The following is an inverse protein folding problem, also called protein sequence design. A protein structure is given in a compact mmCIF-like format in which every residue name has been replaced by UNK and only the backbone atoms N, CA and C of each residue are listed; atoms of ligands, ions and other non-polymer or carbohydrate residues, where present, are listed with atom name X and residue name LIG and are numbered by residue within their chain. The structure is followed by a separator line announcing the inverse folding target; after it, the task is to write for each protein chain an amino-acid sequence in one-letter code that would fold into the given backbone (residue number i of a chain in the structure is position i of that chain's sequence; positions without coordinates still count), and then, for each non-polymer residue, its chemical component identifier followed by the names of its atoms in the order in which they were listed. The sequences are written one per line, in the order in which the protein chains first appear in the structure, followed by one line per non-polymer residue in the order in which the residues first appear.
data_IF_186790305644
#
_entry.id   IF_186790305644
#
_cell.length_a   1.000
_cell.length_b   1.000
_cell.length_c   1.000
_cell.angle_alpha   90.00
_cell.angle_beta   90.00
_cell.angle_gamma   90.00
#
_symmetry.space_group_name_H-M   'P 1'
#
loop_
_entity.id
_entity.type
_entity.pdbx_description
1 polymer ?
#
# COMPACT_ATOMS: atom_id res chain seq x y z
N UNK A 1 17.21 -5.41 43.76
CA UNK A 1 17.22 -4.86 43.10
C UNK A 1 17.72 -5.56 41.75
N UNK A 2 18.14 -6.42 41.19
CA UNK A 2 17.84 -7.08 39.87
C UNK A 2 16.72 -7.68 39.48
N UNK A 3 15.66 -7.86 40.64
CA UNK A 3 14.17 -8.31 39.77
C UNK A 3 13.35 -7.06 39.12
N UNK A 4 13.35 -5.76 40.44
CA UNK A 4 13.30 -4.60 40.27
C UNK A 4 13.46 -4.06 38.47
N UNK A 5 14.53 -4.12 38.05
CA UNK A 5 15.27 -3.41 37.42
C UNK A 5 14.97 -4.62 35.74
N UNK A 6 14.66 -5.97 36.18
CA UNK A 6 14.11 -6.55 35.24
C UNK A 6 13.04 -6.58 35.07
N UNK A 7 12.06 -6.13 35.88
CA UNK A 7 10.97 -5.60 35.64
C UNK A 7 10.62 -4.38 35.03
N UNK A 8 11.16 -3.14 34.94
CA UNK A 8 11.51 -1.92 34.34
C UNK A 8 12.20 -2.50 33.01
N UNK A 9 13.05 -3.21 32.56
CA UNK A 9 13.18 -3.28 31.39
C UNK A 9 12.26 -4.12 30.51
N UNK A 10 11.48 -5.25 31.41
CA UNK A 10 10.11 -5.81 30.51
C UNK A 10 8.98 -4.61 30.08
N UNK A 11 8.80 -3.67 31.38
CA UNK A 11 7.99 -2.70 30.74
C UNK A 11 8.40 -1.90 29.54
N UNK A 12 9.40 -1.33 30.19
CA UNK A 12 10.41 -0.37 28.87
C UNK A 12 10.16 -1.02 27.90
N UNK A 13 10.16 -2.35 27.48
CA UNK A 13 10.23 -3.24 26.21
C UNK A 13 8.56 -3.12 25.31
N UNK A 14 7.77 -3.84 26.42
CA UNK A 14 6.23 -3.77 26.25
C UNK A 14 5.94 -2.48 25.44
N UNK A 15 6.47 -1.27 26.69
CA UNK A 15 5.86 0.16 25.56
C UNK A 15 6.30 0.51 24.66
N UNK A 16 7.60 -0.04 24.03
CA UNK A 16 8.41 -0.18 23.13
C UNK A 16 7.44 -0.85 22.11
N UNK A 17 6.99 -1.91 21.94
CA UNK A 17 6.20 -3.12 20.94
C UNK A 17 4.87 -2.44 20.77
N UNK A 18 4.21 -1.93 22.34
CA UNK A 18 3.16 -1.63 22.36
C UNK A 18 2.92 -0.16 21.19
N UNK A 19 3.99 0.63 21.37
CA UNK A 19 3.34 2.37 20.92
C UNK A 19 4.57 2.34 19.35
N UNK A 20 5.62 1.51 19.33
CA UNK A 20 6.63 1.75 17.69
C UNK A 20 7.67 2.44 19.05
N UNK A 21 8.74 2.82 18.01
CA UNK A 21 9.70 3.68 18.40
C UNK A 21 9.35 4.73 18.44
N UNK A 22 8.74 5.96 17.68
CA UNK A 22 7.50 7.12 17.82
C UNK A 22 7.67 7.01 19.13
N UNK A 23 6.14 6.21 19.64
CA UNK A 23 5.54 6.18 20.77
C UNK A 23 6.72 6.27 21.78
N UNK A 24 7.33 5.14 21.81
CA UNK A 24 8.40 5.11 22.83
C UNK A 24 9.36 6.25 23.23
N UNK A 25 9.49 6.97 22.37
CA UNK A 25 10.58 8.22 22.42
C UNK A 25 9.65 9.36 22.79
N UNK A 26 8.53 9.35 22.79
CA UNK A 26 7.71 10.87 23.74
C UNK A 26 7.19 10.50 24.98
N UNK A 27 6.74 8.86 24.46
CA UNK A 27 6.79 8.69 26.36
C UNK A 27 7.88 8.67 27.21
N UNK A 28 9.29 8.53 26.56
CA UNK A 28 10.17 8.70 27.46
C UNK A 28 10.88 10.33 27.13
N UNK A 29 10.55 10.86 26.54
CA UNK A 29 10.93 12.47 27.07
C UNK A 29 9.49 13.02 27.70
N UNK A 30 8.53 12.55 27.60
CA UNK A 30 7.17 12.87 28.83
C UNK A 30 7.68 12.20 30.08
N UNK A 31 7.90 10.82 30.59
CA UNK A 31 8.66 10.41 31.60
C UNK A 31 9.98 11.17 32.63
N UNK A 32 10.88 11.58 31.30
CA UNK A 32 12.06 12.21 31.90
C UNK A 32 11.40 13.67 32.41
N UNK A 33 10.32 13.91 32.00
CA UNK A 33 9.94 15.78 32.73
C UNK A 33 8.54 15.20 33.88
N UNK A 34 8.46 14.53 34.24
CA UNK A 34 7.70 13.93 35.62
C UNK A 34 6.27 14.04 35.00
N UNK A 35 6.10 14.28 33.88
CA UNK A 35 4.68 14.67 33.48
C UNK A 35 3.94 13.47 32.67
N UNK A 36 3.49 12.71 34.00
CA UNK A 36 2.87 11.31 33.72
C UNK A 36 1.66 10.76 32.64
N UNK A 37 0.71 12.15 31.83
CA UNK A 37 -0.05 11.93 30.73
C UNK A 37 -0.78 13.49 30.60
N UNK A 38 -0.94 14.35 31.05
CA UNK A 38 -1.99 15.42 30.44
C UNK A 38 -0.98 16.57 29.93
N UNK A 39 0.52 16.44 30.29
CA UNK A 39 1.45 17.42 29.51
C UNK A 39 1.68 16.52 28.10
N UNK A 40 1.82 15.31 27.85
CA UNK A 40 1.83 14.46 26.70
C UNK A 40 0.88 14.85 25.56
N UNK A 41 -0.37 15.29 25.68
CA UNK A 41 -1.75 15.54 25.04
C UNK A 41 -1.79 17.11 24.54
N UNK A 42 -0.67 17.72 25.44
CA UNK A 42 -0.76 19.25 25.29
C UNK A 42 0.24 19.69 24.49
N UNK A 43 1.20 19.05 23.85
CA UNK A 43 2.08 19.51 23.25
C UNK A 43 1.95 18.93 22.09
N UNK A 44 2.29 20.21 21.18
CA UNK A 44 2.36 20.45 19.57
C UNK A 44 3.42 18.88 18.95
N UNK A 45 2.69 18.46 17.97
CA UNK A 45 3.23 17.43 17.79
C UNK A 45 4.63 17.66 16.42
N UNK A 46 5.24 17.13 15.91
CA UNK A 46 6.40 17.39 15.48
C UNK A 46 5.96 17.27 13.88
N UNK A 47 5.95 17.94 12.64
CA UNK A 47 6.25 17.79 11.00
C UNK A 47 7.26 17.23 11.11
N UNK A 48 7.08 15.38 10.19
CA UNK A 48 7.94 14.51 9.46
C UNK A 48 7.27 14.11 8.22
N UNK A 49 8.13 14.25 7.19
CA UNK A 49 8.31 13.65 6.11
C UNK A 49 8.10 12.14 5.47
N UNK A 50 7.47 11.58 5.41
CA UNK A 50 7.20 10.25 5.12
C UNK A 50 6.73 9.37 3.94
N UNK A 51 6.75 7.85 4.20
CA UNK A 51 6.25 7.15 3.37
C UNK A 51 5.25 6.87 4.39
N UNK A 52 3.75 6.68 3.78
CA UNK A 52 2.25 6.25 5.07
C UNK A 52 1.86 4.99 3.57
N UNK A 53 1.51 4.16 4.54
CA UNK A 53 1.59 2.64 3.76
C UNK A 53 0.21 2.14 4.28
N UNK A 54 -0.88 1.67 3.81
CA UNK A 54 -1.70 0.75 4.76
C UNK A 54 -2.14 -0.45 3.51
N UNK A 55 -2.44 -1.31 4.40
CA UNK A 55 -2.61 -2.61 3.44
C UNK A 55 -4.37 -2.96 4.01
N UNK A 56 -4.85 -4.24 3.15
CA UNK A 56 -5.92 -5.09 3.61
C UNK A 56 -5.94 -6.04 3.20
N UNK A 57 -6.90 -7.09 4.19
CA UNK A 57 -6.63 -8.47 4.06
C UNK A 57 -7.49 -8.77 3.53
N UNK A 58 -7.88 -9.01 2.10
CA UNK A 58 -9.16 -8.94 0.78
C UNK A 58 -10.09 -9.98 1.29
N UNK A 59 -11.24 -9.96 1.50
CA UNK A 59 -12.67 -10.42 2.14
C UNK A 59 -12.28 -10.78 3.75
N UNK A 60 -11.85 -9.90 4.49
CA UNK A 60 -11.43 -10.40 5.98
C UNK A 60 -13.08 -9.94 6.58
N UNK A 61 -13.88 -10.05 6.54
CA UNK A 61 -15.36 -10.11 6.89
C UNK A 61 -15.81 -11.15 6.92
N UNK A 62 -15.13 -11.73 5.60
CA UNK A 62 -15.75 -13.08 5.80
C UNK A 62 -14.78 -14.10 6.78
N UNK A 63 -13.29 -13.95 6.97
CA UNK A 63 -12.62 -14.45 7.29
C UNK A 63 -12.91 -14.45 8.80
N UNK A 64 -13.42 -13.50 9.23
CA UNK A 64 -13.60 -13.36 10.78
C UNK A 64 -14.84 -14.30 11.06
N UNK A 65 -15.56 -14.64 9.60
CA UNK A 65 -17.12 -15.54 10.33
C UNK A 65 -16.30 -16.75 10.25
N UNK A 66 -15.62 -17.30 9.15
CA UNK A 66 -15.10 -18.76 8.84
C UNK A 66 -14.37 -19.06 10.24
N UNK A 67 -13.46 -17.95 10.56
CA UNK A 67 -12.06 -18.58 11.22
C UNK A 67 -12.30 -18.37 13.40
N UNK A 68 -13.37 -17.62 13.05
CA UNK A 68 -13.86 -17.24 14.36
C UNK A 68 -12.58 -16.82 15.44
N UNK A 69 -12.04 -17.18 16.88
CA UNK A 69 -11.36 -17.02 17.69
C UNK A 69 -10.32 -17.04 16.82
N UNK A 70 -9.59 -18.22 15.69
CA UNK A 70 -8.20 -19.07 15.20
C UNK A 70 -8.28 -17.41 13.87
N UNK A 71 -8.85 -16.42 13.29
CA UNK A 71 -8.59 -14.92 12.85
C UNK A 71 -7.50 -14.66 13.86
N UNK A 72 -7.21 -14.61 14.90
CA UNK A 72 -6.07 -14.11 15.62
C UNK A 72 -4.99 -14.24 14.94
N UNK A 73 -4.49 -16.05 14.75
CA UNK A 73 -3.14 -16.32 14.29
C UNK A 73 -3.25 -16.01 12.69
N UNK A 74 -3.81 -16.00 12.59
CA UNK A 74 -3.88 -15.58 10.71
C UNK A 74 -3.34 -13.93 10.89
N UNK A 75 -4.12 -13.35 11.53
CA UNK A 75 -3.67 -11.76 11.84
C UNK A 75 -2.28 -11.50 12.79
N UNK A 76 -2.04 -12.33 13.55
CA UNK A 76 -0.49 -12.31 14.16
C UNK A 76 0.52 -12.43 12.91
N UNK A 77 0.26 -13.66 12.56
CA UNK A 77 1.32 -14.21 11.15
C UNK A 77 1.31 -13.14 10.13
N UNK A 78 0.01 -12.20 9.43
CA UNK A 78 0.09 -11.21 8.52
C UNK A 78 0.83 -9.85 8.99
N UNK A 79 0.85 -9.77 10.74
CA UNK A 79 1.41 -8.44 11.41
C UNK A 79 2.76 -8.96 11.75
N UNK A 80 3.19 -10.10 11.65
CA UNK A 80 4.91 -10.57 11.76
C UNK A 80 5.55 -10.11 10.54
N UNK A 81 4.99 -10.38 9.64
CA UNK A 81 5.70 -10.57 8.27
C UNK A 81 6.13 -9.19 7.84
N UNK A 82 5.08 -8.53 8.05
CA UNK A 82 4.65 -6.63 7.44
C UNK A 82 5.41 -5.85 8.47
N UNK A 83 5.27 -6.16 10.07
CA UNK A 83 6.14 -5.70 10.96
C UNK A 83 7.96 -5.67 10.69
N UNK A 84 8.05 -7.00 9.98
CA UNK A 84 9.69 -7.22 9.82
C UNK A 84 9.92 -6.96 8.79
N UNK A 85 9.46 -6.81 7.63
CA UNK A 85 9.33 -6.06 6.37
C UNK A 85 9.77 -4.53 6.58
N UNK A 86 8.76 -3.84 7.22
CA UNK A 86 8.73 -2.49 7.98
C UNK A 86 9.93 -2.13 8.69
N UNK A 87 9.99 -2.93 9.76
CA UNK A 87 11.99 -2.42 10.33
C UNK A 87 12.52 -2.62 9.55
N UNK A 88 13.23 -4.04 8.69
CA UNK A 88 14.10 -4.41 8.17
C UNK A 88 14.62 -3.00 7.04
N UNK A 89 13.47 -1.96 7.11
CA UNK A 89 13.33 -1.16 6.18
C UNK A 89 13.64 0.44 6.66
N UNK A 90 13.65 0.15 8.06
CA UNK A 90 14.21 1.30 8.95
C UNK A 90 12.58 2.22 9.03
N UNK A 91 11.61 1.93 8.93
CA UNK A 91 10.14 2.25 8.87
C UNK A 91 9.78 1.67 10.52
N UNK A 92 8.82 2.26 11.15
CA UNK A 92 7.80 2.03 12.50
C UNK A 92 6.82 1.30 12.21
N UNK A 93 6.00 0.12 12.81
CA UNK A 93 4.92 -0.08 13.07
C UNK A 93 4.19 0.97 14.15
N UNK A 94 2.61 0.90 13.16
CA UNK A 94 2.46 2.23 14.58
C UNK A 94 0.99 1.95 15.15
N UNK A 95 0.20 1.13 14.29
CA UNK A 95 -1.10 0.94 14.67
C UNK A 95 -1.60 -0.27 14.05
N UNK A 96 -2.19 -1.54 14.35
CA UNK A 96 -3.15 -2.71 13.94
C UNK A 96 -4.32 -2.49 14.10
N UNK A 97 -4.74 -1.20 13.09
CA UNK A 97 -6.44 -0.54 12.85
C UNK A 97 -6.53 -1.37 11.68
N UNK A 98 -6.90 -2.44 11.29
CA UNK A 98 -7.23 -2.73 9.68
C UNK A 98 -5.94 -2.69 8.64
N UNK A 99 -4.89 -3.17 9.35
CA UNK A 99 -4.08 -3.13 8.26
C UNK A 99 -3.20 -2.19 7.78
N UNK A 100 -3.23 -1.05 8.59
CA UNK A 100 -2.62 -0.08 8.29
C UNK A 100 -0.72 0.48 8.65
N UNK A 101 -0.23 0.29 8.10
CA UNK A 101 1.57 0.49 8.16
C UNK A 101 1.72 1.84 7.59
N UNK A 102 2.39 2.42 8.98
CA UNK A 102 3.00 3.98 9.24
C UNK A 102 4.47 4.10 8.84
N UNK A 103 5.13 3.58 7.50
CA UNK A 103 6.29 3.75 7.72
C UNK A 103 7.16 5.07 7.77
N UNK A 104 7.39 5.68 9.05
CA UNK A 104 7.43 7.08 9.45
C UNK A 104 8.98 7.38 8.79
N UNK A 105 9.81 6.45 8.77
CA UNK A 105 11.01 6.73 8.68
C UNK A 105 11.92 5.77 7.46
N UNK A 106 11.06 5.06 6.53
CA UNK A 106 11.16 4.52 5.72
C UNK A 106 11.95 5.45 4.34
N UNK A 107 13.29 6.07 4.38
CA UNK A 107 14.06 6.74 3.12
C UNK A 107 13.56 5.64 2.08
N UNK A 108 13.15 4.42 1.69
CA UNK A 108 13.02 3.89 1.02
C UNK A 108 11.99 2.94 0.35
N UNK A 109 11.58 2.73 -0.87
CA UNK A 109 10.24 2.27 -0.91
C UNK A 109 10.35 0.65 -1.60
N UNK A 110 11.49 0.00 -1.72
CA UNK A 110 11.46 -1.33 -1.64
C UNK A 110 10.75 -2.08 -0.37
N UNK A 111 10.72 -1.58 0.43
CA UNK A 111 10.19 -2.57 1.76
C UNK A 111 8.65 -2.90 1.59
N UNK A 112 7.87 -2.10 0.67
CA UNK A 112 6.82 -2.48 0.44
C UNK A 112 6.74 -3.31 -0.38
N UNK A 113 6.86 -3.09 -1.67
CA UNK A 113 7.13 -4.65 -2.91
C UNK A 113 8.09 -5.88 -1.91
N UNK A 114 8.87 -6.01 -1.26
CA UNK A 114 9.48 -6.85 -0.72
C UNK A 114 8.45 -7.06 0.16
N UNK A 115 7.49 -6.70 0.79
CA UNK A 115 6.73 -6.77 2.01
C UNK A 115 5.36 -7.42 1.11
N UNK A 116 5.11 -7.20 0.30
CA UNK A 116 3.87 -7.69 -0.88
C UNK A 116 4.35 -8.97 -1.88
N UNK A 117 6.13 -9.42 -1.82
CA UNK A 117 6.41 -10.46 -2.56
C UNK A 117 6.32 -11.54 -1.62
N UNK A 118 7.04 -11.31 -0.15
CA UNK A 118 6.94 -12.17 0.81
C UNK A 118 5.74 -12.65 1.25
N UNK A 119 4.71 -11.74 1.42
CA UNK A 119 3.60 -12.05 1.59
C UNK A 119 2.79 -13.05 0.95
N UNK A 120 2.85 -12.71 -0.55
CA UNK A 120 2.16 -13.67 -1.24
C UNK A 120 3.13 -14.72 -1.47
N UNK A 121 4.31 -15.18 -1.16
CA UNK A 121 4.80 -16.31 -0.71
C UNK A 121 4.94 -17.68 0.20
N UNK A 122 4.58 -16.49 1.32
CA UNK A 122 4.32 -17.08 2.73
C UNK A 122 3.36 -18.23 2.74
N UNK A 123 3.52 -19.49 2.52
CA UNK A 123 2.31 -20.61 2.38
C UNK A 123 1.86 -20.95 4.00
N UNK A 124 2.64 -20.77 4.80
CA UNK A 124 2.20 -20.67 6.40
C UNK A 124 0.83 -19.44 6.72
N UNK A 125 0.99 -18.82 5.50
CA UNK A 125 -0.25 -17.89 5.50
C UNK A 125 -1.41 -18.48 5.53
N UNK A 126 -1.68 -19.25 4.21
CA UNK A 126 -2.52 -20.14 3.54
C UNK A 126 -2.76 -21.40 4.47
N UNK A 127 -1.82 -21.74 5.48
CA UNK A 127 -2.24 -22.96 6.22
C UNK A 127 -3.24 -22.15 7.51
N UNK A 128 -3.45 -21.31 7.49
CA UNK A 128 -4.47 -20.67 8.20
C UNK A 128 -5.61 -20.65 7.59
N UNK A 129 -6.01 -21.09 6.62
CA UNK A 129 -6.96 -20.65 5.85
C UNK A 129 -7.83 -22.11 5.56
N UNK A 130 -8.93 -22.48 5.80
CA UNK A 130 -9.44 -23.76 5.70
C UNK A 130 -9.73 -23.52 4.11
N UNK A 131 -10.63 -25.23 3.84
CA UNK A 131 -10.65 -25.28 2.23
C UNK A 131 -11.76 -24.22 2.03
N UNK A 132 -13.25 -24.05 2.58
CA UNK A 132 -14.09 -23.27 2.41
C UNK A 132 -13.91 -21.93 2.22
N UNK A 133 -12.75 -21.35 3.04
CA UNK A 133 -12.99 -19.67 2.80
C UNK A 133 -10.95 -19.64 1.70
N UNK A 134 -10.77 -21.11 1.69
CA UNK A 134 -9.92 -20.41 0.82
C UNK A 134 -10.09 -20.10 -0.54
N UNK A 135 -11.49 -20.11 -0.75
CA UNK A 135 -12.10 -20.07 -2.39
C UNK A 135 -12.13 -18.58 -2.54
N UNK A 136 -12.56 -17.75 -1.53
CA UNK A 136 -13.21 -16.50 -1.41
C UNK A 136 -11.52 -15.22 -1.62
N UNK A 137 -10.45 -16.01 -0.70
CA UNK A 137 -9.50 -15.18 0.08
C UNK A 137 -8.18 -15.77 -0.62
N UNK A 138 -7.72 -16.57 -1.16
CA UNK A 138 -7.16 -17.12 -1.98
C UNK A 138 -7.05 -17.04 -3.08
N UNK A 139 -5.91 -16.27 -3.92
CA UNK A 139 -5.59 -16.48 -5.54
C UNK A 139 -4.68 -17.22 -5.68
N UNK A 140 -4.63 -18.00 -6.51
CA UNK A 140 -3.14 -19.38 -6.72
C UNK A 140 -2.97 -19.84 -5.24
N UNK A 141 -3.90 -19.94 -4.53
CA UNK A 141 -3.48 -20.69 -3.02
C UNK A 141 -2.57 -19.49 -2.37
N UNK A 142 -2.48 -18.13 -2.01
CA UNK A 142 -1.78 -17.28 -1.62
C UNK A 142 -2.87 -16.21 -1.11
N UNK A 143 -2.73 -15.78 -0.24
CA UNK A 143 -3.79 -14.53 0.61
C UNK A 143 -3.67 -12.90 -0.62
N UNK A 144 -4.70 -12.74 -0.80
CA UNK A 144 -4.83 -11.29 -1.24
C UNK A 144 -4.96 -10.57 -0.01
N UNK A 145 -4.20 -9.24 -0.60
CA UNK A 145 -4.22 -8.06 0.26
C UNK A 145 -4.22 -7.01 -0.96
N UNK A 146 -4.60 -6.05 -0.17
CA UNK A 146 -4.56 -4.31 -0.83
C UNK A 146 -3.31 -3.78 -0.23
N UNK A 147 -2.69 -3.53 -0.78
CA UNK A 147 -1.64 -2.16 -0.86
C UNK A 147 -1.74 -0.73 -0.84
N UNK A 148 -1.93 0.23 0.08
CA UNK A 148 -2.11 1.91 -0.64
C UNK A 148 -0.38 2.73 -0.44
N UNK A 149 0.17 2.89 -0.92
CA UNK A 149 1.24 4.03 -0.61
C UNK A 149 1.71 5.30 -1.37
N UNK A 150 1.48 6.22 -0.19
CA UNK A 150 1.68 7.85 -0.41
C UNK A 150 2.63 8.32 0.40
N UNK A 151 3.34 9.48 -0.17
CA UNK A 151 4.54 10.16 0.55
C UNK A 151 3.76 11.60 0.80
N UNK A 152 4.33 11.85 1.96
CA UNK A 152 4.04 13.45 2.46
C UNK A 152 4.07 14.27 3.45
N UNK A 153 3.32 14.86 4.09
CA UNK A 153 4.00 15.62 5.24
C UNK A 153 2.97 15.16 6.60
N UNK A 154 3.29 14.83 7.75
CA UNK A 154 2.05 14.49 8.78
C UNK A 154 2.58 14.93 10.23
N UNK A 155 1.81 15.13 10.94
CA UNK A 155 1.95 15.75 12.40
C UNK A 155 2.11 14.03 13.18
N UNK A 156 3.49 14.17 13.72
CA UNK A 156 3.73 12.88 14.93
C UNK A 156 3.24 13.54 15.70
N UNK A 157 2.09 12.36 16.69
CA UNK A 157 1.72 13.09 18.21
C UNK A 157 1.25 12.18 18.66
N UNK A 158 1.08 12.65 20.07
CA UNK A 158 0.68 12.24 21.02
C UNK A 158 -1.33 12.45 21.07
N UNK A 159 -1.67 11.47 20.36
CA UNK A 159 -3.61 11.74 21.00
C UNK A 159 -4.19 11.48 22.28
N UNK A 160 -4.89 11.83 22.72
CA UNK A 160 -5.82 11.14 23.42
C UNK A 160 -6.47 11.96 24.57
N UNK A 161 -6.58 11.29 26.16
CA UNK A 161 -6.93 11.63 27.50
C UNK A 161 -6.37 11.02 28.29
N UNK A 162 -6.98 11.67 29.64
CA UNK A 162 -6.22 10.81 30.75
C UNK A 162 -6.49 9.40 30.64
N UNK A 163 -7.16 8.46 30.32
CA UNK A 163 -8.08 7.69 29.96
C UNK A 163 -7.24 6.28 28.75
N UNK A 164 -6.82 7.15 27.80
CA UNK A 164 -6.00 6.41 26.91
C UNK A 164 -5.12 7.39 26.23
N UNK A 165 -4.00 7.21 25.52
CA UNK A 165 -3.15 7.52 24.87
C UNK A 165 -3.11 6.78 23.69
N UNK A 166 -2.60 7.59 22.22
CA UNK A 166 -2.42 6.69 21.23
C UNK A 166 -1.37 7.33 20.66
N UNK A 167 -0.05 7.28 20.23
CA UNK A 167 0.60 8.23 18.99
C UNK A 167 0.50 7.99 17.80
N UNK A 168 0.06 9.01 17.32
CA UNK A 168 -0.82 9.03 15.71
C UNK A 168 0.00 9.91 15.15
N UNK A 169 -0.33 9.86 13.29
CA UNK A 169 0.09 10.51 12.64
C UNK A 169 -1.18 11.45 11.97
N UNK A 170 -1.47 12.43 11.82
CA UNK A 170 -2.54 13.65 11.52
C UNK A 170 -2.07 13.91 10.13
N UNK A 171 -2.59 14.15 9.09
CA UNK A 171 -2.28 14.96 8.09
C UNK A 171 -3.80 13.85 6.89
N UNK A 172 -3.70 15.00 6.09
CA UNK A 172 -4.45 14.10 4.71
C UNK A 172 -3.51 13.23 3.42
N UNK A 173 -2.21 13.01 4.12
CA UNK A 173 -1.35 12.27 3.29
C UNK A 173 -1.30 11.09 4.03
N UNK A 174 -1.78 10.70 5.39
CA UNK A 174 -2.23 9.48 5.82
C UNK A 174 -3.53 9.01 5.36
N UNK A 175 -4.90 9.85 5.03
CA UNK A 175 -5.71 9.28 4.83
C UNK A 175 -5.68 9.13 2.80
N UNK A 176 -4.37 9.59 2.52
CA UNK A 176 -4.62 9.56 1.02
C UNK A 176 -3.87 7.81 1.26
N UNK A 177 -3.57 7.56 1.45
CA UNK A 177 -2.44 5.72 1.45
C UNK A 177 -3.45 5.20 2.13
N UNK A 178 -4.42 5.20 3.07
CA UNK A 178 -5.94 4.39 2.84
C UNK A 178 -6.85 4.76 1.68
N UNK A 179 -7.07 5.47 1.60
CA UNK A 179 -8.16 5.61 0.13
C UNK A 179 -7.11 4.39 -1.00
N UNK A 180 -5.67 5.03 -1.18
CA UNK A 180 -4.89 4.04 -2.20
C UNK A 180 -5.51 2.89 -2.09
N UNK A 181 -4.92 2.06 -1.03
CA UNK A 181 -5.23 0.76 -0.38
C UNK A 181 -6.87 0.40 -0.54
N UNK A 182 -7.72 1.10 -0.56
CA UNK A 182 -9.10 0.95 -0.52
C UNK A 182 -9.49 0.83 -2.46
N UNK A 183 -9.07 1.72 -2.68
CA UNK A 183 -9.23 1.67 -4.46
C UNK A 183 -8.37 0.37 -5.02
N UNK A 184 -7.63 -0.68 -4.33
CA UNK A 184 -6.92 -1.34 -5.23
C UNK A 184 -7.88 -2.54 -5.31
N UNK A 185 -8.74 -2.46 -4.49
CA UNK A 185 -10.08 -3.36 -5.22
C UNK A 185 -10.59 -2.91 -6.33
N UNK A 186 -10.92 -1.97 -6.48
CA UNK A 186 -11.30 -1.43 -8.31
C UNK A 186 -10.74 -1.31 -9.12
N UNK A 187 -9.22 -1.03 -9.16
CA UNK A 187 -8.01 -1.63 -9.92
C UNK A 187 -7.98 -3.31 -10.12
N UNK A 188 -8.56 -4.23 -9.04
CA UNK A 188 -8.22 -5.79 -9.51
C UNK A 188 -6.46 -5.38 -9.16
N UNK A 189 -5.81 -4.98 -8.49
CA UNK A 189 -4.12 -4.97 -8.15
C UNK A 189 -4.03 -5.05 -6.47
N UNK A 190 -2.61 -5.46 -6.61
CA UNK A 190 -2.58 -5.74 -4.96
C UNK A 190 -1.76 -4.47 -4.88
N UNK A 191 -1.64 -3.79 -5.46
CA UNK A 191 -0.60 -2.19 -4.63
C UNK A 191 -0.97 -1.25 -6.00
N UNK A 192 -1.22 0.02 -4.79
CA UNK A 192 -1.50 1.27 -5.56
C UNK A 192 -0.60 2.08 -5.18
N UNK A 193 0.25 3.01 -5.89
CA UNK A 193 1.28 4.05 -5.49
C UNK A 193 0.61 5.48 -5.72
N UNK A 194 0.75 6.56 -5.19
CA UNK A 194 0.87 7.91 -5.47
C UNK A 194 1.77 8.28 -6.58
N UNK A 195 1.77 8.92 -7.24
CA UNK A 195 2.75 9.78 -8.20
C UNK A 195 3.67 10.21 -7.25
N UNK A 196 3.83 10.71 -6.00
CA UNK A 196 4.34 11.60 -5.41
C UNK A 196 5.60 10.14 -4.54
N UNK A 197 5.22 9.45 -4.43
CA UNK A 197 6.16 8.09 -4.39
C UNK A 197 6.75 7.55 -5.36
N UNK A 198 6.15 7.80 -6.27
CA UNK A 198 7.15 7.29 -7.91
C UNK A 198 7.92 7.82 -8.54
N UNK A 199 7.77 9.50 -8.23
CA UNK A 199 8.60 10.84 -8.41
C UNK A 199 9.75 10.63 -7.59
N UNK A 200 10.13 10.25 -5.91
CA UNK A 200 11.20 9.30 -5.34
C UNK A 200 11.93 8.64 -5.72
N UNK A 201 11.04 7.72 -6.44
CA UNK A 201 11.99 6.25 -7.32
C UNK A 201 12.99 6.48 -8.38
N UNK A 202 14.11 5.64 -8.08
CA UNK A 202 15.35 5.99 -8.89
C UNK A 202 14.50 4.89 -10.67
N UNK A 203 15.27 5.90 -11.85
CA UNK A 203 14.58 5.42 -12.88
C UNK A 203 14.50 3.79 -13.08
N UNK A 204 15.78 3.01 -12.80
CA UNK A 204 15.40 2.01 -12.79
C UNK A 204 14.07 1.03 -12.61
N UNK A 205 13.55 1.55 -11.29
CA UNK A 205 12.22 1.09 -10.91
C UNK A 205 11.28 1.86 -11.10
N UNK A 206 10.96 2.84 -11.36
CA UNK A 206 9.88 3.87 -12.34
C UNK A 206 9.81 3.05 -13.10
N UNK A 207 10.43 2.51 -14.28
CA UNK A 207 10.06 1.82 -15.55
C UNK A 207 9.54 0.22 -15.44
N UNK A 208 9.66 -0.31 -14.18
CA UNK A 208 8.58 -1.26 -14.00
C UNK A 208 7.63 -1.30 -13.12
N UNK A 209 7.16 0.55 -12.70
CA UNK A 209 6.03 0.83 -12.35
C UNK A 209 5.23 0.93 -13.82
N UNK A 210 3.58 0.98 -13.30
CA UNK A 210 2.64 1.42 -14.59
C UNK A 210 1.36 2.35 -14.00
N UNK A 211 1.63 3.59 -14.97
CA UNK A 211 0.79 4.80 -14.79
C UNK A 211 -0.83 3.94 -14.80
N UNK A 212 -1.44 4.18 -14.11
CA UNK A 212 -2.76 3.12 -14.29
C UNK A 212 -3.91 4.52 -14.40
N UNK A 213 -3.88 5.76 -14.14
CA UNK A 213 -4.99 6.56 -13.96
C UNK A 213 -4.41 7.91 -13.39
N UNK A 214 -5.36 8.63 -13.94
CA UNK A 214 -4.93 10.24 -12.98
C UNK A 214 -6.56 10.40 -12.06
N UNK A 215 -6.27 10.95 -10.65
CA UNK A 215 -7.57 11.01 -10.08
C UNK A 215 -7.39 12.11 -9.03
N UNK A 216 -8.87 12.51 -8.86
CA UNK A 216 -8.59 13.31 -7.79
C UNK A 216 -9.65 13.06 -6.34
N UNK A 217 -9.25 13.45 -5.41
CA UNK A 217 -10.11 12.99 -4.17
C UNK A 217 -10.91 13.86 -3.46
N UNK A 218 -12.06 13.60 -3.10
CA UNK A 218 -12.68 14.51 -1.73
C UNK A 218 -12.13 15.36 -1.27
N UNK A 219 -12.02 16.82 -1.38
CA UNK A 219 -11.42 17.70 -0.69
C UNK A 219 -10.18 18.15 -1.25
N UNK A 220 -9.51 17.73 -2.24
CA UNK A 220 -8.36 17.86 -3.20
C UNK A 220 -8.43 18.54 -4.61
N UNK A 221 -8.20 19.48 -5.34
CA UNK A 221 -8.43 20.18 -6.08
C UNK A 221 -6.97 20.09 -7.33
N UNK A 222 -6.01 18.79 -6.65
CA UNK A 222 -4.94 18.60 -7.33
C UNK A 222 -5.08 17.74 -7.57
N UNK A 223 -4.84 16.67 -9.14
CA UNK A 223 -4.74 15.49 -9.20
C UNK A 223 -3.68 14.83 -8.99
N UNK A 224 -3.89 13.85 -8.95
CA UNK A 224 -2.64 12.58 -8.77
C UNK A 224 -2.66 11.80 -9.31
N UNK A 225 -1.13 10.97 -10.27
CA UNK A 225 -0.87 10.08 -10.27
C UNK A 225 -1.14 8.35 -9.74
N UNK A 226 -2.09 7.70 -10.29
CA UNK A 226 -2.09 6.16 -9.60
C UNK A 226 -1.26 5.12 -10.45
N UNK A 227 -0.03 4.90 -9.71
CA UNK A 227 0.59 3.81 -10.19
C UNK A 227 0.37 2.58 -9.88
N UNK A 228 0.28 1.07 -10.83
CA UNK A 228 1.00 -0.16 -9.68
C UNK A 228 2.22 -0.75 -10.24
N UNK A 229 2.48 -1.63 -9.33
CA UNK A 229 3.70 -2.87 -9.61
C UNK A 229 3.33 -4.24 -9.89
N UNK A 230 3.59 -4.55 -11.13
CA UNK A 230 2.33 -5.60 -11.72
C UNK A 230 3.45 -6.89 -11.12
N UNK A 231 3.05 -7.32 -9.89
CA UNK A 231 3.55 -8.32 -9.14
C UNK A 231 4.03 -9.49 -10.22
N UNK A 232 5.27 -9.95 -10.25
CA UNK A 232 5.84 -11.60 -10.78
C UNK A 232 4.61 -12.20 -11.13
N UNK A 233 4.70 -13.21 -11.72
CA UNK A 233 3.31 -14.18 -11.76
C UNK A 233 4.21 -15.64 -10.72
N UNK A 234 3.49 -16.08 -9.60
CA UNK A 234 4.46 -17.34 -9.18
C UNK A 234 4.14 -18.30 -9.61
N UNK A 235 3.83 -18.68 -11.11
CA UNK A 235 3.70 -19.54 -11.87
C UNK A 235 5.48 -19.69 -12.42
N UNK A 236 5.81 -18.50 -12.98
CA UNK A 236 7.48 -18.67 -13.00
C UNK A 236 8.08 -18.93 -11.97
N UNK A 237 7.86 -20.50 -11.91
CA UNK A 237 8.66 -21.24 -11.01
C UNK A 237 10.12 -20.54 -11.38
N UNK A 238 10.97 -20.77 -12.75
CA UNK A 238 11.78 -20.48 -13.19
C UNK A 238 12.80 -20.00 -12.55
N UNK A 239 12.14 -19.00 -11.75
CA UNK A 239 13.60 -18.28 -10.82
C UNK A 239 12.87 -18.37 -9.34
N UNK A 240 13.43 -19.22 -8.46
CA UNK A 240 13.64 -19.23 -7.42
C UNK A 240 14.20 -18.32 -6.98
N UNK A 241 13.82 -17.44 -5.85
CA UNK A 241 14.42 -16.34 -5.19
C UNK A 241 15.23 -17.49 -4.17
N UNK A 242 16.20 -18.10 -3.77
CA UNK A 242 17.05 -18.53 -2.81
C UNK A 242 16.70 -18.49 -1.43
N UNK A 243 16.30 -19.43 -1.07
CA UNK A 243 15.36 -19.23 0.58
C UNK A 243 16.38 -18.78 1.35
N UNK A 244 17.78 -18.34 0.98
CA UNK A 244 18.93 -17.59 1.74
C UNK A 244 18.88 -16.08 0.96
N UNK A 245 18.46 -15.46 -0.06
CA UNK A 245 18.81 -13.94 -0.22
C UNK A 245 18.45 -13.22 1.27
N UNK A 246 19.48 -12.49 1.24
CA UNK A 246 19.05 -11.76 2.31
C UNK A 246 19.03 -10.58 1.48
N UNK A 247 17.64 -10.02 1.57
CA UNK A 247 17.26 -8.80 1.33
C UNK A 247 18.16 -7.78 1.39
N UNK A 248 19.14 -7.82 2.60
CA UNK A 248 19.28 -6.40 3.41
C UNK A 248 20.98 -6.69 2.46
N UNK A 249 21.43 -7.66 1.54
CA UNK A 249 22.45 -7.35 1.07
C UNK A 249 22.28 -7.23 -0.62
N UNK A 250 20.96 -7.08 -0.89
CA UNK A 250 20.57 -6.69 -2.42
C UNK A 250 20.38 -5.01 -3.12
N UNK A 251 20.98 -4.45 -1.97
CA UNK A 251 21.03 -2.64 -1.95
C UNK A 251 21.33 -2.22 -3.24
N UNK A 252 22.11 -2.98 -4.12
CA UNK A 252 22.77 -2.41 -5.72
C UNK A 252 22.23 -3.72 -6.50
N UNK A 253 21.67 -4.93 -6.73
CA UNK A 253 22.09 -6.13 -7.34
C UNK A 253 21.05 -6.00 -8.56
N UNK A 254 21.27 -6.27 -10.02
CA UNK A 254 21.02 -7.24 -10.54
C UNK A 254 19.87 -8.01 -10.78
N UNK A 255 20.49 -8.96 -9.31
CA UNK A 255 19.58 -10.20 -8.84
C UNK A 255 17.76 -9.55 -8.54
N UNK A 256 17.51 -7.89 -7.53
CA UNK A 256 16.48 -7.73 -7.60
C UNK A 256 15.63 -7.26 -8.76
N UNK A 257 16.33 -7.39 -9.46
CA UNK A 257 15.54 -7.01 -11.04
C UNK A 257 15.18 -8.29 -11.89
N UNK A 258 15.77 -9.37 -11.35
CA UNK A 258 15.33 -10.41 -11.80
C UNK A 258 14.48 -11.27 -11.05
N UNK A 259 13.91 -11.10 -9.94
CA UNK A 259 13.13 -11.28 -9.22
C UNK A 259 11.67 -10.58 -9.16
N UNK A 260 11.95 -9.17 -9.08
CA UNK A 260 10.59 -8.44 -9.16
C UNK A 260 10.53 -7.82 -10.70
N UNK A 261 10.71 -8.63 -11.82
CA UNK A 261 10.24 -8.74 -12.98
C UNK A 261 8.87 -8.44 -13.03
N UNK A 262 8.49 -7.64 -13.25
CA UNK A 262 6.67 -7.71 -13.60
C UNK A 262 5.77 -8.89 -14.34
N UNK A 263 5.52 -9.30 -13.79
CA UNK A 263 4.60 -10.79 -14.68
C UNK A 263 3.71 -9.51 -16.14
N UNK A 264 3.86 -8.55 -16.19
CA UNK A 264 3.84 -7.98 -17.87
C UNK A 264 5.00 -7.81 -18.59
N UNK A 265 4.99 -8.63 -20.13
CA UNK A 265 5.61 -8.28 -20.52
C UNK A 265 5.83 -6.47 -21.02
N UNK A 266 7.12 -6.62 -21.38
CA UNK A 266 7.35 -5.10 -21.89
C UNK A 266 6.39 -4.69 -23.54
N UNK A 267 5.89 -4.89 -23.87
CA UNK A 267 4.96 -4.18 -25.11
C UNK A 267 4.03 -4.75 -24.64
N UNK A 268 2.75 -5.21 -23.73
CA UNK A 268 2.04 -5.02 -23.37
C UNK A 268 2.10 -3.56 -22.33
N UNK A 269 3.16 -3.36 -21.50
CA UNK A 269 3.41 -2.47 -20.77
C UNK A 269 3.33 -0.89 -21.80
N UNK A 270 4.01 -1.35 -22.97
CA UNK A 270 4.06 -0.02 -23.84
C UNK A 270 3.13 0.59 -24.28
N UNK A 271 2.43 -0.57 -24.60
CA UNK A 271 0.87 -0.28 -25.40
C UNK A 271 -0.14 0.12 -24.49
N UNK A 272 -0.20 -0.96 -23.10
CA UNK A 272 -1.31 -0.09 -22.37
C UNK A 272 -0.35 1.69 -21.64
N UNK A 273 0.85 2.50 -21.65
CA UNK A 273 1.25 3.25 -21.47
C UNK A 273 0.49 4.22 -22.45
N UNK A 274 0.66 3.93 -23.92
CA UNK A 274 -0.02 5.23 -24.86
C UNK A 274 -1.49 4.89 -24.69
N UNK A 275 -2.07 3.68 -24.06
CA UNK A 275 -3.34 3.43 -24.04
C UNK A 275 -3.66 4.68 -23.22
N UNK A 276 -3.08 4.88 -22.05
CA UNK A 276 -3.12 5.61 -21.03
C UNK A 276 -3.52 6.88 -21.02
N UNK A 277 -1.75 7.14 -22.12
CA UNK A 277 -1.64 8.91 -22.80
C UNK A 277 -2.95 9.38 -23.42
N UNK A 278 -3.34 8.54 -23.95
CA UNK A 278 -4.87 8.89 -25.29
C UNK A 278 -5.72 9.14 -24.47
N UNK A 279 -5.75 8.32 -23.27
CA UNK A 279 -7.21 8.63 -22.35
C UNK A 279 -7.16 10.15 -21.71
N UNK A 280 -5.95 10.10 -21.04
CA UNK A 280 -5.99 11.25 -20.05
C UNK A 280 -5.89 12.40 -20.76
N UNK A 281 -5.48 12.82 -21.82
CA UNK A 281 -5.30 13.45 -22.96
C UNK A 281 -3.51 13.78 -22.86
N UNK A 282 -2.41 14.08 -23.45
CA UNK A 282 -0.93 13.76 -23.71
C UNK A 282 -0.60 14.70 -22.62
N UNK A 283 1.03 14.75 -22.22
CA UNK A 283 1.12 15.96 -21.20
C UNK A 283 1.66 17.16 -22.17
N UNK A 284 1.61 16.94 -23.40
CA UNK A 284 1.62 17.67 -24.74
C UNK A 284 0.68 18.66 -24.86
N UNK A 285 -0.49 18.60 -23.93
CA UNK A 285 -1.75 18.91 -23.99
C UNK A 285 -2.53 19.04 -25.33
N UNK A 286 -2.28 17.62 -25.37
CA UNK A 286 -3.59 16.92 -26.79
C UNK A 286 -4.30 16.46 -26.10
N UNK A 287 -5.95 16.87 -26.36
CA UNK A 287 -6.92 16.38 -25.90
C UNK A 287 -7.10 14.81 -26.25
N UNK A 288 -7.72 14.47 -24.92
CA UNK A 288 -7.94 13.24 -24.90
C UNK A 288 -8.82 12.41 -25.98
N UNK A 289 -8.62 11.17 -26.50
CA UNK A 289 -10.17 10.74 -27.46
C UNK A 289 -10.05 9.01 -26.90
N UNK A 290 -10.86 9.24 -26.33
CA UNK A 290 -11.66 8.40 -25.83
C UNK A 290 -12.02 6.69 -26.89
N UNK A 291 -12.71 7.10 -28.13
CA UNK A 291 -12.68 6.29 -28.91
C UNK A 291 -11.56 5.42 -29.25
N UNK A 292 -10.45 6.20 -29.33
CA UNK A 292 -9.06 5.52 -29.80
C UNK A 292 -8.42 4.83 -28.82
N UNK A 293 -8.33 5.35 -26.99
CA UNK A 293 -8.34 5.10 -26.49
C UNK A 293 -9.20 3.45 -25.69
N UNK A 294 -10.34 4.04 -25.91
CA UNK A 294 -10.94 2.38 -26.01
C UNK A 294 -10.34 0.89 -26.90
N UNK A 295 -10.32 1.55 -27.87
CA UNK A 295 -9.91 0.22 -29.15
C UNK A 295 -8.38 -0.21 -28.45
N UNK A 296 -7.35 1.09 -27.66
CA UNK A 296 -6.15 0.45 -27.40
C UNK A 296 -5.96 0.02 -26.02
N UNK A 297 -7.61 -0.28 -25.31
CA UNK A 297 -7.21 -0.40 -24.02
C UNK A 297 -8.31 -2.44 -24.71
N UNK A 298 -8.98 -2.45 -25.42
CA UNK A 298 -9.40 -3.62 -25.60
C UNK A 298 -8.23 -4.43 -26.75
N UNK A 299 -7.37 -3.42 -27.39
CA UNK A 299 -6.15 -4.36 -27.79
C UNK A 299 -5.50 -5.20 -26.28
N UNK A 300 -4.96 -4.19 -25.33
CA UNK A 300 -4.34 -4.78 -24.27
C UNK A 300 -5.34 -5.79 -23.72
N UNK A 301 -6.61 -5.88 -23.63
CA UNK A 301 -7.38 -6.88 -23.17
C UNK A 301 -6.99 -8.47 -23.46
N UNK A 302 -7.15 -8.16 -24.95
CA UNK A 302 -6.77 -9.09 -25.68
C UNK A 302 -5.27 -9.81 -25.48
N UNK A 303 -4.59 -9.15 -24.99
CA UNK A 303 -3.02 -9.64 -25.11
C UNK A 303 -3.24 -10.15 -23.08
N UNK A 304 -4.04 -10.05 -22.57
CA UNK A 304 -3.92 -10.06 -21.36
C UNK A 304 -5.65 -9.86 -20.74
N UNK A 305 -6.34 -10.85 -20.52
CA UNK A 305 -7.84 -11.01 -20.46
C UNK A 305 -8.40 -10.65 -19.06
N UNK A 306 -7.60 -10.54 -18.32
CA UNK A 306 -8.35 -10.46 -16.73
C UNK A 306 -7.31 -8.94 -16.01
N UNK A 307 -6.20 -8.47 -16.84
CA UNK A 307 -6.00 -7.05 -16.78
C UNK A 307 -7.09 -5.83 -15.73
N UNK A 308 -6.61 -6.00 -14.75
CA UNK A 308 -7.98 -5.29 -13.39
C UNK A 308 -7.79 -3.58 -13.64
N UNK A 309 -6.77 -2.91 -13.91
CA UNK A 309 -6.45 -1.79 -14.77
C UNK A 309 -7.39 -1.28 -15.79
N UNK A 310 -7.15 -1.95 -16.76
CA UNK A 310 -7.32 -1.79 -18.30
C UNK A 310 -9.26 -2.50 -17.94
N UNK A 311 -9.45 -3.18 -17.96
CA UNK A 311 -10.89 -3.06 -17.09
C UNK A 311 -11.43 -1.90 -16.19
N UNK A 312 -11.05 -1.68 -15.37
CA UNK A 312 -11.47 -0.39 -14.36
C UNK A 312 -11.47 1.22 -15.24
N UNK A 313 -10.40 1.06 -16.15
CA UNK A 313 -10.77 2.41 -16.93
C UNK A 313 -11.89 2.12 -18.04
N UNK A 314 -11.91 0.82 -18.94
CA UNK A 314 -12.73 0.79 -19.53
C UNK A 314 -13.94 0.82 -19.47
N UNK A 315 -14.52 0.35 -18.43
CA UNK A 315 -15.67 0.59 -17.68
C UNK A 315 -16.22 2.02 -17.02
N UNK A 316 -15.45 2.30 -16.56
CA UNK A 316 -15.49 4.23 -16.73
C UNK A 316 -15.57 5.03 -17.95
N UNK A 317 -15.01 4.59 -18.62
CA UNK A 317 -15.41 5.24 -20.22
C UNK A 317 -17.05 4.79 -21.00
N UNK A 318 -17.23 3.73 -20.78
CA UNK A 318 -18.13 2.90 -21.35
C UNK A 318 -19.33 3.79 -20.16
N UNK A 319 -19.32 3.33 -19.05
CA UNK A 319 -20.83 4.10 -18.20
C UNK A 319 -20.81 5.76 -18.50
N UNK A 320 -19.49 6.70 -18.74
CA UNK A 320 -19.84 7.80 -19.05
C UNK A 320 -20.06 8.22 -20.71
N UNK A 321 -19.66 7.15 -21.53
CA UNK A 321 -20.08 7.87 -22.79
C UNK A 321 -21.69 7.07 -22.65
N UNK A 322 -22.36 6.52 -22.25
CA UNK A 322 -23.44 6.05 -21.84
C UNK A 322 -24.04 6.97 -21.46
N UNK A 323 -24.00 7.94 -21.02
CA UNK A 323 -25.34 8.97 -20.51
C UNK A 323 -24.93 10.02 -21.31
N UNK A 324 -26.08 11.05 -21.33
CA UNK A 324 -26.76 11.96 -22.49
C UNK A 324 -25.14 12.77 -22.68
N UNK A 325 -25.20 13.53 -23.28
CA UNK A 325 -23.98 14.25 -23.86
C UNK A 325 -24.03 15.83 -22.78
N UNK A 326 -25.30 16.27 -22.66
CA UNK A 326 -25.74 16.85 -21.47
C UNK A 326 -25.18 16.74 -20.10
N UNK A 327 -24.80 15.57 -19.97
CA UNK A 327 -24.80 14.77 -18.77
C UNK A 327 -23.43 14.30 -18.57
N UNK A 328 -22.78 14.36 -19.29
CA UNK A 328 -21.56 13.61 -19.28
C UNK A 328 -20.17 14.50 -18.91
N UNK A 329 -19.37 13.97 -17.97
CA UNK A 329 -18.14 14.90 -17.51
C UNK A 329 -17.41 15.59 -18.27
N UNK A 330 -17.42 17.06 -18.24
CA UNK A 330 -16.37 17.66 -19.00
C UNK A 330 -14.88 16.70 -18.65
N UNK A 331 -14.03 16.28 -19.26
CA UNK A 331 -13.16 15.74 -19.58
C UNK A 331 -11.63 16.44 -19.38
N UNK A 332 -11.19 16.53 -17.71
CA UNK A 332 -10.26 17.62 -17.77
C UNK A 332 -8.63 16.84 -17.26
N UNK A 333 -8.18 15.20 -17.99
CA UNK A 333 -7.63 14.43 -18.02
C UNK A 333 -7.68 13.61 -17.09
N UNK A 334 -8.44 13.73 -15.86
CA UNK A 334 -8.89 13.03 -14.83
C UNK A 334 -10.15 13.01 -14.25
N UNK A 335 -10.23 11.69 -13.51
CA UNK A 335 -11.62 11.66 -13.02
C UNK A 335 -11.81 11.63 -11.27
N UNK A 336 -12.89 11.79 -10.37
CA UNK A 336 -13.09 11.75 -9.43
C UNK A 336 -12.62 9.87 -9.01
N UNK A 337 -11.87 9.92 -8.06
CA UNK A 337 -11.78 8.37 -7.20
C UNK A 337 -12.62 8.19 -6.31
N UNK A 338 -13.68 6.97 -6.31
CA UNK A 338 -15.08 6.53 -5.64
C UNK A 338 -14.29 6.25 -4.85
N UNK A 339 -15.29 6.54 -3.36
CA UNK A 339 -14.94 5.69 -2.43
C UNK A 339 -16.06 4.52 -2.44
N UNK A 340 -15.17 3.14 -2.66
CA UNK A 340 -16.33 1.73 -2.78
C UNK A 340 -15.91 1.49 -1.61
#
# INVERSE_FOLDING_TARGET
MKKIERGLFSLARLLQLGFGEAGASVISRSLATGAMTALATNRPGSIVNAFFGFCDIRNFTFLTEQLQADVVKLVNSVARLLHDCVIRSHGDPNKNIGDAFLGDRCRRWRPYVECILEMSRDERLSQHINLEAAQEVLKDGHMRMGFGLHFGWAVECVIGSKHKVDVSYLSPHVNMSSRLEAATKQYGVSILMSGDVVGLLSWDIKRLCRLIDRVTVKGSSSPIDLYTFDEPSMQSRGGTVPDDIDFSSLQSSRAFFEVAAPSTDAEFRRDFSRAISVYLGGPDGSKANWECAMQRLRDCLRKRPGDGPTLAILQYMEEEMAKPEESRVRWMGYRMLEHK
#
